data_IF_762560496810
#
_entry.id   IF_762560496810
#
_cell.length_a   1.000
_cell.length_b   1.000
_cell.length_c   1.000
_cell.angle_alpha   90.00
_cell.angle_beta   90.00
_cell.angle_gamma   90.00
#
_symmetry.space_group_name_H-M   'P 1'
#
loop_
_entity.id
_entity.type
_entity.pdbx_description
1 polymer ?
#
# COMPACT_ATOMS: atom_id res chain seq x y z
N UNK A 1 -18.41 3.38 6.68
CA UNK A 1 -18.36 2.87 4.89
C UNK A 1 -17.70 4.22 3.91
N UNK A 2 -17.08 5.70 4.26
CA UNK A 2 -16.73 6.74 3.44
C UNK A 2 -15.28 7.07 3.47
N UNK A 3 -14.49 6.20 4.13
CA UNK A 3 -13.41 6.82 5.00
C UNK A 3 -12.18 7.33 4.17
N UNK A 4 -12.72 6.83 2.17
CA UNK A 4 -11.71 7.26 1.48
C UNK A 4 -11.63 7.78 0.19
N UNK A 5 -13.58 8.00 0.45
CA UNK A 5 -14.11 8.53 -0.78
C UNK A 5 -13.85 9.88 -1.38
N UNK A 6 -13.20 10.15 -2.36
CA UNK A 6 -13.19 11.43 -2.91
C UNK A 6 -12.23 12.40 -2.00
N UNK A 7 -11.27 11.68 -1.75
CA UNK A 7 -9.84 12.37 -0.89
C UNK A 7 -9.37 12.72 -2.24
N UNK A 8 -8.16 13.72 -2.04
CA UNK A 8 -6.52 13.87 -2.46
C UNK A 8 -5.82 13.37 -1.48
N UNK A 9 -5.34 11.51 -2.51
CA UNK A 9 -4.08 11.12 -1.93
C UNK A 9 -2.42 11.59 -2.56
N UNK A 10 -1.92 10.84 -1.94
CA UNK A 10 -0.42 11.33 -2.35
C UNK A 10 -0.06 9.25 -2.51
N UNK A 11 0.76 9.47 -3.52
CA UNK A 11 1.49 7.87 -4.53
C UNK A 11 2.92 8.04 -3.88
N UNK A 12 3.63 7.83 -3.45
CA UNK A 12 4.86 7.36 -3.45
C UNK A 12 5.61 6.13 -3.92
N UNK A 13 6.50 5.81 -4.48
CA UNK A 13 6.63 4.77 -5.88
C UNK A 13 8.23 3.68 -4.53
N UNK A 14 8.12 3.05 -5.09
CA UNK A 14 9.36 2.28 -4.68
C UNK A 14 10.51 2.29 -5.84
N UNK A 15 11.73 1.29 -5.77
CA UNK A 15 12.33 1.35 -7.34
C UNK A 15 11.45 0.59 -8.71
N UNK A 16 10.28 -0.46 -8.32
CA UNK A 16 10.20 -0.95 -8.88
C UNK A 16 8.85 -0.29 -8.91
N UNK A 17 8.22 0.29 -10.11
CA UNK A 17 7.33 0.92 -10.49
C UNK A 17 6.11 0.92 -11.07
N UNK A 18 6.13 -0.15 -12.13
CA UNK A 18 5.35 -0.76 -12.43
C UNK A 18 5.89 -2.79 -12.55
N UNK A 19 4.86 -3.12 -12.31
CA UNK A 19 4.75 -4.50 -12.72
C UNK A 19 4.71 -5.13 -14.17
N UNK A 20 5.33 -6.20 -14.71
CA UNK A 20 5.05 -6.58 -16.13
C UNK A 20 3.74 -6.53 -16.53
N UNK A 21 2.35 -6.20 -16.27
CA UNK A 21 1.36 -6.22 -16.84
C UNK A 21 0.88 -4.55 -17.11
N UNK A 22 2.21 -4.06 -16.41
CA UNK A 22 2.74 -1.94 -16.42
C UNK A 22 1.13 -1.71 -15.57
N UNK A 23 0.49 -2.42 -14.33
CA UNK A 23 -0.08 -1.58 -13.43
C UNK A 23 1.38 -0.68 -12.71
N UNK A 24 0.63 -0.03 -12.13
CA UNK A 24 1.43 1.37 -11.46
C UNK A 24 1.58 0.87 -9.57
N UNK A 25 2.48 0.50 -9.63
CA UNK A 25 3.06 -0.09 -7.88
C UNK A 25 3.37 1.16 -7.45
N UNK A 26 2.53 1.29 -6.04
CA UNK A 26 2.94 2.50 -5.30
C UNK A 26 2.24 2.11 -3.72
N UNK A 27 2.64 3.24 -2.95
CA UNK A 27 1.97 3.24 -1.69
C UNK A 27 1.29 4.65 -1.60
N UNK A 28 -0.05 4.24 -0.91
CA UNK A 28 -1.07 5.35 -0.65
C UNK A 28 -1.56 6.12 0.39
N UNK A 29 -1.03 7.37 0.41
CA UNK A 29 -1.37 8.09 2.14
C UNK A 29 -2.80 9.23 1.26
N UNK A 30 -3.41 9.01 2.91
CA UNK A 30 -3.90 10.20 2.84
C UNK A 30 -3.57 11.75 3.40
N UNK A 31 -4.16 12.56 2.56
CA UNK A 31 -3.81 14.01 3.05
C UNK A 31 -3.16 14.34 4.83
N UNK A 32 -3.81 13.80 5.77
CA UNK A 32 -3.49 13.43 6.87
C UNK A 32 -2.13 12.67 7.36
N UNK A 33 -1.54 11.95 6.27
CA UNK A 33 -0.43 11.13 6.19
C UNK A 33 -0.77 9.92 6.31
N UNK A 34 -1.92 9.54 6.91
CA UNK A 34 -2.54 7.88 6.71
C UNK A 34 -1.92 6.51 5.51
N UNK A 35 -1.55 6.05 5.96
CA UNK A 35 -0.68 5.38 5.46
C UNK A 35 -1.94 3.48 4.88
N UNK A 36 -2.61 3.91 3.91
CA UNK A 36 -3.55 3.14 3.60
C UNK A 36 -3.56 1.82 3.52
N UNK A 37 -2.55 1.28 2.29
CA UNK A 37 -1.85 -0.15 2.50
C UNK A 37 -1.62 -0.82 4.11
N UNK A 38 -1.13 -0.35 4.90
CA UNK A 38 -1.11 -0.96 6.40
C UNK A 38 -2.48 -0.38 7.04
N UNK A 39 -3.36 -0.01 6.95
CA UNK A 39 -4.56 -0.09 7.50
C UNK A 39 -5.30 -1.12 6.83
N UNK A 40 -5.55 -1.50 5.64
CA UNK A 40 -5.64 -2.55 5.01
C UNK A 40 -5.33 -3.48 5.53
N UNK A 41 -4.25 -3.92 5.26
CA UNK A 41 -3.16 -5.23 5.90
C UNK A 41 -3.79 -5.27 7.03
N UNK A 42 -4.08 -4.48 8.24
CA UNK A 42 -4.30 -4.45 9.63
C UNK A 42 -5.87 -5.12 9.66
N UNK A 43 -6.73 -4.46 8.64
CA UNK A 43 -8.13 -4.87 8.78
C UNK A 43 -8.31 -6.37 8.28
N UNK A 44 -7.38 -7.06 7.89
CA UNK A 44 -7.62 -8.52 7.14
C UNK A 44 -8.23 -8.22 5.79
N UNK A 45 -8.03 -7.26 5.46
CA UNK A 45 -8.95 -7.08 3.39
C UNK A 45 -8.04 -7.27 2.83
N UNK A 46 -6.61 -7.34 2.55
CA UNK A 46 -5.61 -7.53 2.11
C UNK A 46 -4.63 -8.08 2.66
N UNK A 47 -3.57 -9.28 1.71
CA UNK A 47 -2.35 -10.04 2.63
C UNK A 47 -1.03 -9.15 1.99
N UNK A 48 -0.52 -9.49 2.35
CA UNK A 48 1.22 -8.82 1.78
C UNK A 48 1.34 -9.39 0.77
N UNK A 49 1.58 -8.86 -0.73
CA UNK A 49 2.25 -9.86 -1.62
C UNK A 49 4.13 -9.91 -1.30
N UNK A 50 4.30 -10.68 -1.44
CA UNK A 50 5.81 -11.31 -0.95
C UNK A 50 6.52 -11.56 -2.44
N UNK A 51 6.04 -11.61 -3.47
CA UNK A 51 6.94 -11.88 -5.32
C UNK A 51 7.58 -10.55 -5.21
N UNK A 52 7.67 -9.63 -4.79
CA UNK A 52 8.52 -8.66 -5.32
C UNK A 52 9.46 -7.99 -4.00
N UNK A 53 10.52 -7.55 -4.09
CA UNK A 53 11.68 -7.19 -2.77
C UNK A 53 11.32 -5.70 -3.06
N UNK A 54 10.36 -5.17 -1.88
CA UNK A 54 10.03 -3.86 -1.41
C UNK A 54 10.73 -3.14 -0.38
N UNK A 55 10.91 -2.05 -0.46
CA UNK A 55 11.25 -0.99 0.65
C UNK A 55 10.23 -1.54 1.98
N UNK A 56 9.33 -1.65 2.14
CA UNK A 56 8.50 -2.06 3.46
C UNK A 56 8.05 -3.18 3.19
N UNK A 57 8.65 -4.45 2.54
CA UNK A 57 8.24 -5.60 2.63
C UNK A 57 8.23 -6.07 4.06
N UNK A 58 9.06 -6.10 4.84
CA UNK A 58 9.47 -6.86 6.14
C UNK A 58 8.52 -6.53 7.13
N UNK A 59 8.16 -4.60 6.96
CA UNK A 59 7.37 -3.66 7.68
C UNK A 59 6.23 -4.36 7.49
N UNK A 60 5.28 -4.32 6.24
CA UNK A 60 4.52 -5.14 5.82
C UNK A 60 3.61 -6.42 6.59
N UNK A 61 4.79 -7.56 6.17
CA UNK A 61 4.43 -8.91 7.02
C UNK A 61 4.24 -8.43 8.12
N UNK A 62 5.27 -7.87 9.36
CA UNK A 62 4.56 -7.73 10.21
C UNK A 62 3.36 -7.45 10.75
N UNK A 63 2.65 -6.62 9.96
CA UNK A 63 0.91 -5.98 10.34
C UNK A 63 0.20 -7.02 9.67
N UNK A 64 0.75 -7.88 9.21
CA UNK A 64 -0.31 -9.65 8.89
C UNK A 64 -0.37 -10.36 10.09
N UNK A 65 -1.25 -9.81 10.79
CA UNK A 65 -1.25 -10.52 12.52
C UNK A 65 -2.64 -12.02 12.24
#
# INVERSE_FOLDING_TARGET
KNKFKNQKIFLKYDKIKYDDDNNLLCYVYLRNKTFINAHLIKTGLVTVDTSYDYKNLEKLKKMEL
#
